data_IF_751516010539
#
_entry.id   IF_751516010539
#
_cell.length_a   1.000
_cell.length_b   1.000
_cell.length_c   1.000
_cell.angle_alpha   90.00
_cell.angle_beta   90.00
_cell.angle_gamma   90.00
#
_symmetry.space_group_name_H-M   'P 1'
#
loop_
_entity.id
_entity.type
_entity.pdbx_description
1 polymer ?
#
# COMPACT_ATOMS: atom_id res chain seq x y z
N UNK A 1 -1.33 -7.99 -17.45
CA UNK A 1 -0.12 -7.17 -19.18
C UNK A 1 -0.46 -5.37 -18.71
N UNK A 2 0.51 -4.70 -19.31
CA UNK A 2 0.54 -3.55 -19.30
C UNK A 2 -1.13 -2.70 -19.54
N UNK A 3 -1.93 -3.44 -20.39
CA UNK A 3 -3.29 -3.15 -20.98
C UNK A 3 -4.05 -2.67 -20.05
N UNK A 4 -3.79 -4.04 -19.15
CA UNK A 4 -5.12 -4.14 -17.68
C UNK A 4 -4.41 -3.60 -16.18
N UNK A 5 -3.50 -3.21 -16.72
CA UNK A 5 -2.79 -2.37 -15.64
C UNK A 5 -3.82 -1.17 -15.10
N UNK A 6 -4.37 -0.37 -13.65
CA UNK A 6 -4.85 0.38 -13.19
C UNK A 6 -4.84 0.68 -12.23
N UNK A 7 -5.27 1.49 -11.32
CA UNK A 7 -4.58 2.00 -10.04
C UNK A 7 -5.10 1.57 -9.08
N UNK A 8 -5.55 0.09 -9.09
CA UNK A 8 -6.11 -0.65 -7.66
C UNK A 8 -4.69 -1.81 -8.04
N UNK A 9 -4.83 -2.54 -9.07
CA UNK A 9 -4.32 -3.99 -9.60
C UNK A 9 -2.30 -3.49 -9.48
N UNK A 10 -2.10 -1.72 -9.81
CA UNK A 10 -0.79 -1.22 -10.02
C UNK A 10 -0.02 -1.70 -7.92
N UNK A 11 -0.91 -1.37 -7.28
CA UNK A 11 -0.34 -1.99 -5.97
C UNK A 11 0.30 -3.11 -5.54
N UNK A 12 -0.43 -4.20 -6.32
CA UNK A 12 0.55 -5.75 -5.87
C UNK A 12 1.47 -5.53 -6.80
N UNK A 13 2.12 -4.95 -7.24
CA UNK A 13 3.44 -4.99 -8.04
C UNK A 13 4.88 -4.23 -7.42
N UNK A 14 5.16 -5.45 -7.95
CA UNK A 14 7.36 -4.51 -7.43
C UNK A 14 7.46 -3.83 -8.40
N UNK A 15 8.87 -3.15 -7.93
CA UNK A 15 9.66 -2.17 -8.72
C UNK A 15 10.11 -3.08 -10.18
N UNK A 16 10.58 -3.84 -9.71
CA UNK A 16 11.01 -5.09 -11.22
C UNK A 16 9.47 -6.17 -12.14
N UNK A 17 8.50 -6.16 -11.44
CA UNK A 17 7.09 -6.22 -12.40
C UNK A 17 6.76 -4.70 -13.19
N UNK A 18 7.33 -3.90 -12.73
CA UNK A 18 6.83 -2.66 -13.25
C UNK A 18 7.41 -2.80 -14.57
N UNK A 19 8.95 -2.72 -14.71
CA UNK A 19 10.09 -2.92 -16.03
C UNK A 19 10.19 -3.76 -16.49
N UNK A 20 8.77 -5.31 -16.50
CA UNK A 20 9.12 -5.92 -16.93
C UNK A 20 7.66 -6.02 -17.66
N UNK A 21 6.66 -5.62 -17.14
CA UNK A 21 5.80 -4.71 -18.01
C UNK A 21 5.83 -4.01 -19.20
N UNK A 22 6.79 -2.62 -18.64
CA UNK A 22 6.84 -1.92 -19.62
C UNK A 22 7.73 -2.05 -20.79
N UNK A 23 8.69 -3.65 -20.41
CA UNK A 23 9.76 -3.75 -21.40
C UNK A 23 9.04 -5.11 -22.25
N UNK A 24 7.83 -5.90 -21.70
CA UNK A 24 6.67 -6.62 -22.56
C UNK A 24 6.04 -5.70 -23.77
N UNK A 25 5.78 -4.20 -23.25
CA UNK A 25 5.30 -3.26 -24.02
C UNK A 25 5.77 -2.89 -24.52
N UNK A 26 6.86 -2.86 -24.61
CA UNK A 26 7.64 -2.10 -25.92
C UNK A 26 7.65 -2.57 -27.26
N UNK A 27 6.99 -4.12 -27.52
CA UNK A 27 6.85 -4.72 -28.80
C UNK A 27 5.80 -4.23 -29.11
N UNK A 28 4.34 -2.98 -28.57
CA UNK A 28 3.16 -2.61 -28.83
C UNK A 28 3.92 -1.46 -29.19
N UNK A 29 2.91 -0.99 -30.73
CA UNK A 29 2.97 0.11 -31.87
C UNK A 29 2.74 1.28 -30.69
N UNK A 30 1.47 0.93 -30.41
CA UNK A 30 0.80 2.03 -29.67
C UNK A 30 1.50 2.53 -28.15
N UNK A 31 2.54 1.76 -27.71
CA UNK A 31 2.84 2.18 -26.53
C UNK A 31 3.32 3.52 -26.19
N UNK A 32 4.33 4.50 -27.31
CA UNK A 32 4.67 5.82 -27.14
C UNK A 32 3.57 6.50 -26.77
N UNK A 33 2.79 6.42 -27.48
CA UNK A 33 1.23 7.27 -27.55
C UNK A 33 0.74 7.47 -26.12
N UNK A 34 0.66 5.57 -25.24
CA UNK A 34 -0.21 5.46 -24.21
C UNK A 34 1.10 5.36 -23.30
N UNK A 35 2.08 6.16 -23.46
CA UNK A 35 3.08 5.95 -21.95
C UNK A 35 2.64 6.96 -21.14
N UNK A 36 2.59 7.90 -21.24
CA UNK A 36 1.85 9.08 -20.58
C UNK A 36 0.54 8.13 -19.05
N UNK A 37 -0.58 7.62 -20.31
CA UNK A 37 -1.79 7.47 -19.26
C UNK A 37 -0.59 6.35 -18.24
N UNK A 38 0.52 5.17 -19.21
CA UNK A 38 0.68 4.10 -17.95
C UNK A 38 1.46 4.91 -16.89
N UNK A 39 1.99 5.60 -16.65
CA UNK A 39 2.75 6.33 -15.71
C UNK A 39 1.97 7.25 -15.36
N UNK A 40 0.97 7.39 -15.58
CA UNK A 40 0.34 8.27 -14.15
C UNK A 40 -0.88 7.21 -13.39
N UNK A 41 -0.93 5.89 -14.13
CA UNK A 41 -1.46 4.64 -13.35
C UNK A 41 -0.11 4.59 -11.94
N UNK A 42 1.26 4.10 -12.73
CA UNK A 42 2.20 4.05 -12.01
C UNK A 42 2.62 5.04 -10.68
N UNK A 43 2.45 6.04 -11.22
CA UNK A 43 2.64 7.27 -10.20
C UNK A 43 2.06 7.05 -9.28
N UNK A 44 0.64 6.86 -9.29
CA UNK A 44 -0.34 6.86 -8.16
C UNK A 44 -0.37 5.38 -6.93
N UNK A 45 0.55 4.28 -6.99
CA UNK A 45 1.31 3.48 -6.40
C UNK A 45 3.02 3.95 -6.16
N UNK A 46 3.98 4.27 -6.80
CA UNK A 46 5.39 4.31 -7.24
C UNK A 46 5.80 6.21 -6.98
N UNK A 47 6.66 6.88 -6.22
CA UNK A 47 7.35 7.25 -6.88
C UNK A 47 8.21 7.47 -8.18
N UNK A 48 8.24 8.14 -9.08
CA UNK A 48 9.19 8.45 -10.23
C UNK A 48 10.01 9.73 -10.74
N UNK A 49 10.95 9.16 -10.75
CA UNK A 49 11.79 10.17 -11.07
C UNK A 49 13.09 10.10 -12.16
N UNK A 50 12.49 11.00 -13.13
CA UNK A 50 13.26 10.46 -14.43
C UNK A 50 15.17 10.57 -14.40
N UNK A 51 15.71 9.88 -15.21
CA UNK A 51 17.25 9.79 -14.95
C UNK A 51 17.55 10.81 -16.16
N UNK A 52 18.19 11.87 -15.62
CA UNK A 52 18.32 12.73 -17.22
C UNK A 52 19.98 12.75 -17.40
N UNK A 53 20.62 12.38 -16.50
CA UNK A 53 21.99 12.12 -16.95
C UNK A 53 22.49 10.79 -16.35
N UNK A 54 22.86 9.97 -17.49
CA UNK A 54 22.66 8.59 -17.58
C UNK A 54 24.49 7.95 -17.53
N UNK A 55 25.14 8.19 -15.87
CA UNK A 55 26.46 7.62 -15.81
C UNK A 55 26.16 7.04 -14.35
N UNK A 56 26.89 6.38 -14.14
CA UNK A 56 27.13 5.03 -12.82
C UNK A 56 26.94 5.53 -11.70
N UNK A 57 27.82 6.95 -11.43
CA UNK A 57 27.75 7.39 -9.98
C UNK A 57 26.13 8.03 -9.75
N UNK A 58 25.41 8.78 -11.16
CA UNK A 58 24.33 9.54 -10.76
C UNK A 58 23.25 7.74 -10.32
N UNK A 59 23.48 6.74 -11.18
CA UNK A 59 22.30 6.20 -10.80
C UNK A 59 22.48 5.69 -9.53
N UNK A 60 24.02 5.30 -9.00
CA UNK A 60 24.32 5.09 -7.72
C UNK A 60 23.45 5.58 -6.20
N UNK A 61 23.63 6.85 -6.92
CA UNK A 61 22.12 7.51 -5.93
C UNK A 61 21.10 7.71 -5.74
N UNK A 62 20.51 7.69 -7.10
CA UNK A 62 19.24 7.16 -6.96
C UNK A 62 19.05 6.02 -6.30
N UNK A 63 19.90 4.79 -6.67
CA UNK A 63 19.74 3.41 -5.64
C UNK A 63 20.12 3.35 -4.04
N UNK A 64 20.72 4.40 -4.02
CA UNK A 64 20.55 4.55 -2.71
C UNK A 64 19.61 5.11 -1.76
N UNK A 65 19.06 6.08 -2.73
CA UNK A 65 17.28 6.27 -1.77
C UNK A 65 16.36 5.40 -2.29
N UNK A 66 17.01 4.36 -2.65
CA UNK A 66 16.20 3.10 -2.61
C UNK A 66 15.18 3.02 -3.65
N UNK A 67 15.53 3.73 -5.22
CA UNK A 67 14.76 3.85 -6.44
C UNK A 67 15.46 2.78 -7.11
N UNK A 68 14.94 2.13 -8.08
CA UNK A 68 15.44 0.72 -8.61
C UNK A 68 15.56 2.10 -10.39
N UNK A 69 16.59 1.63 -11.02
CA UNK A 69 16.43 2.37 -12.58
C UNK A 69 16.54 1.91 -13.20
N UNK A 70 15.69 1.68 -14.25
CA UNK A 70 15.34 1.10 -15.46
C UNK A 70 15.24 1.73 -16.42
N UNK A 71 15.20 1.23 -18.07
CA UNK A 71 14.40 2.11 -18.99
C UNK A 71 13.30 1.46 -19.89
N UNK A 72 12.75 2.58 -20.67
CA UNK A 72 11.50 1.75 -21.28
C UNK A 72 11.94 2.43 -23.13
N UNK A 73 11.55 1.41 -23.85
CA UNK A 73 11.80 1.98 -25.21
C UNK A 73 10.42 2.57 -25.83
N UNK A 74 10.98 3.39 -26.09
CA UNK A 74 9.17 4.20 -26.65
C UNK A 74 9.33 4.11 -28.31
N UNK A 75 10.16 4.29 -28.83
CA UNK A 75 10.41 4.01 -30.54
C UNK A 75 12.01 4.05 -30.67
N UNK A 76 12.12 3.55 -31.83
CA UNK A 76 13.60 3.60 -32.54
C UNK A 76 14.56 4.42 -31.65
N UNK A 77 14.39 5.48 -31.70
CA UNK A 77 15.09 6.92 -31.11
C UNK A 77 15.23 7.14 -30.00
N UNK A 78 14.28 7.17 -29.59
CA UNK A 78 13.39 7.71 -27.87
C UNK A 78 13.57 6.22 -26.76
N UNK A 79 14.55 6.41 -25.61
CA UNK A 79 14.39 5.69 -24.68
C UNK A 79 13.86 6.39 -23.02
N UNK A 80 13.29 6.18 -22.56
CA UNK A 80 13.00 6.54 -21.34
C UNK A 80 13.58 5.91 -20.13
N UNK A 81 14.75 6.51 -19.33
CA UNK A 81 15.02 6.17 -18.40
C UNK A 81 15.09 6.77 -17.20
N UNK A 82 14.45 5.96 -15.78
CA UNK A 82 13.72 6.40 -14.62
C UNK A 82 13.89 5.48 -13.79
N UNK A 83 14.12 5.97 -12.19
CA UNK A 83 14.23 5.71 -10.93
C UNK A 83 12.73 5.44 -10.87
N UNK A 84 12.35 4.24 -9.86
CA UNK A 84 10.78 3.74 -8.88
C UNK A 84 11.58 3.18 -7.88
N UNK A 85 10.23 3.82 -6.73
CA UNK A 85 10.18 3.29 -5.58
C UNK A 85 8.71 3.09 -5.66
N UNK A 86 8.24 1.87 -4.97
CA UNK A 86 6.69 1.80 -4.38
C UNK A 86 6.44 2.81 -3.04
N UNK A 87 5.09 3.67 -3.02
CA UNK A 87 5.20 4.45 -1.90
C UNK A 87 5.18 3.29 -0.84
N UNK A 88 5.54 4.32 0.33
CA UNK A 88 5.06 3.22 1.52
C UNK A 88 3.76 4.02 2.18
N UNK A 89 2.93 3.37 2.73
CA UNK A 89 1.67 3.72 3.45
C UNK A 89 2.02 3.46 4.95
N UNK A 90 2.12 4.76 5.38
CA UNK A 90 2.92 4.93 6.56
C UNK A 90 1.68 5.54 7.59
N UNK A 91 0.68 6.16 7.25
CA UNK A 91 -0.14 6.61 7.79
C UNK A 91 -2.04 6.84 7.56
N UNK A 92 -2.93 7.28 8.21
CA UNK A 92 -4.24 6.27 7.75
C UNK A 92 -4.60 7.65 7.01
N UNK A 93 -3.70 8.59 6.32
CA UNK A 93 -4.10 9.42 5.00
C UNK A 93 -3.56 9.34 3.75
N UNK A 94 -2.52 8.19 4.28
CA UNK A 94 -1.98 7.14 3.00
C UNK A 94 -3.24 6.42 2.62
N UNK A 95 -4.43 6.37 3.31
CA UNK A 95 -5.16 4.84 2.98
C UNK A 95 -6.38 5.27 1.60
N UNK A 96 -6.51 4.63 0.63
CA UNK A 96 -7.58 5.05 -0.23
C UNK A 96 -7.99 3.72 -0.60
N UNK A 97 -9.59 3.70 -1.36
CA UNK A 97 -10.37 2.61 -1.79
C UNK A 97 -9.30 1.66 -2.50
N UNK A 98 -8.32 2.58 -3.23
CA UNK A 98 -7.11 1.56 -4.30
C UNK A 98 -6.51 0.88 -3.66
N UNK A 99 -6.33 1.33 -2.77
CA UNK A 99 -4.67 0.46 -2.18
C UNK A 99 -5.24 -0.31 -1.04
N UNK A 100 -6.34 0.30 -0.07
CA UNK A 100 -6.95 -0.78 1.32
C UNK A 100 -6.98 -2.20 0.81
N UNK A 101 -7.17 -2.50 -0.15
CA UNK A 101 -7.10 -4.55 -0.31
C UNK A 101 -6.32 -4.70 -0.12
N UNK A 102 -5.48 -4.00 -0.74
CA UNK A 102 -3.68 -4.80 -1.14
C UNK A 102 -2.65 -4.49 0.07
N UNK A 103 -2.74 -4.27 1.15
CA UNK A 103 -2.32 -4.24 2.51
C UNK A 103 -2.88 -5.44 3.44
N UNK A 104 -2.29 -5.80 4.17
CA UNK A 104 -2.51 -6.66 5.46
C UNK A 104 -3.12 -6.03 6.63
N UNK A 105 -3.61 -7.27 7.61
CA UNK A 105 -4.52 -6.78 8.07
C UNK A 105 -3.55 -6.14 9.36
N UNK A 106 -2.27 -6.89 9.71
CA UNK A 106 -1.25 -6.34 10.03
C UNK A 106 -0.69 -5.14 10.17
N UNK A 107 -0.79 -4.79 8.89
CA UNK A 107 0.10 -3.82 8.83
C UNK A 107 -1.05 -2.42 8.58
N UNK A 108 -2.12 -2.53 8.53
CA UNK A 108 -3.78 -1.65 8.68
C UNK A 108 -3.49 -1.14 10.31
N UNK A 109 -3.40 -2.25 10.89
CA UNK A 109 -3.29 -2.12 12.86
C UNK A 109 -2.16 -1.34 12.77
N UNK A 110 -0.51 -1.83 12.01
CA UNK A 110 0.35 -0.54 12.33
C UNK A 110 0.17 0.88 12.00
N UNK A 111 -0.44 0.93 10.72
CA UNK A 111 -0.73 2.41 10.50
C UNK A 111 -2.17 3.16 11.40
N UNK A 112 -2.87 2.63 11.83
CA UNK A 112 -3.32 2.72 12.79
C UNK A 112 -2.92 3.08 13.95
N UNK A 113 -2.51 2.54 14.82
CA UNK A 113 -1.33 2.61 15.95
C UNK A 113 -0.65 4.16 15.82
N UNK A 114 -0.43 4.05 14.54
CA UNK A 114 0.14 5.54 14.61
C UNK A 114 0.16 6.80 14.55
N UNK A 115 -1.51 6.48 14.30
CA UNK A 115 -2.34 7.65 14.33
C UNK A 115 -2.61 8.43 16.13
N UNK A 116 -1.85 8.46 16.59
CA UNK A 116 -1.50 9.25 17.70
C UNK A 116 -1.90 8.09 19.14
N UNK A 117 -2.01 7.31 18.80
CA UNK A 117 -2.41 6.25 19.76
C UNK A 117 -3.90 6.03 19.83
N UNK A 118 -4.91 6.91 19.16
CA UNK A 118 -6.36 7.18 19.23
C UNK A 118 -7.17 6.25 19.18
N UNK A 119 -7.04 5.14 18.89
CA UNK A 119 -8.22 4.23 18.65
C UNK A 119 -9.00 4.29 17.42
N UNK A 120 -10.09 3.78 17.23
CA UNK A 120 -11.21 3.64 15.99
C UNK A 120 -11.44 5.13 15.61
N UNK A 121 -12.52 5.64 17.02
CA UNK A 121 -13.17 6.85 17.02
C UNK A 121 -12.39 7.80 16.75
N UNK A 122 -11.42 7.86 16.66
CA UNK A 122 -10.56 9.03 16.48
C UNK A 122 -9.92 9.27 15.21
N UNK A 123 -10.74 8.14 13.74
CA UNK A 123 -10.48 8.58 12.95
C UNK A 123 -11.67 9.03 12.07
N UNK A 124 -11.59 9.72 11.32
CA UNK A 124 -12.36 10.51 10.82
C UNK A 124 -13.26 9.25 9.61
N UNK A 125 -14.72 9.78 9.17
CA UNK A 125 -15.68 9.06 9.15
C UNK A 125 -15.35 8.37 7.15
N UNK A 126 -14.51 9.04 7.00
CA UNK A 126 -14.01 9.00 6.00
C UNK A 126 -12.89 7.83 5.35
N UNK A 127 -11.82 8.15 6.69
CA UNK A 127 -11.12 7.13 6.52
C UNK A 127 -11.72 5.63 7.46
N UNK A 128 -12.50 5.58 7.80
CA UNK A 128 -13.36 4.25 8.56
C UNK A 128 -13.96 4.01 7.48
N UNK A 129 -14.39 4.39 6.00
CA UNK A 129 -15.10 4.05 5.23
C UNK A 129 -14.60 3.35 4.12
N UNK A 130 -13.10 3.58 4.14
CA UNK A 130 -12.22 3.29 3.30
C UNK A 130 -11.46 1.70 3.42
N UNK A 131 -11.41 2.20 5.43
CA UNK A 131 -10.67 1.00 5.84
C UNK A 131 -11.87 -0.23 6.01
N UNK A 132 -13.22 0.00 6.03
CA UNK A 132 -14.20 -0.66 6.34
C UNK A 132 -14.48 -1.57 4.87
N UNK A 133 -14.04 -0.42 3.45
CA UNK A 133 -13.96 -1.30 2.37
C UNK A 133 -13.18 -2.10 2.15
N UNK A 134 -12.56 -2.61 2.94
CA UNK A 134 -11.25 -3.79 2.05
C UNK A 134 -11.30 -4.64 3.50
N UNK A 135 -11.75 -4.28 5.04
CA UNK A 135 -11.64 -5.03 5.70
C UNK A 135 -12.96 -5.12 6.79
N UNK A 136 -13.28 -6.29 7.30
CA UNK A 136 -14.37 -6.59 8.81
C UNK A 136 -13.70 -5.84 9.82
N UNK A 137 -14.11 -5.11 10.17
CA UNK A 137 -13.35 -4.20 11.82
C UNK A 137 -15.00 -4.91 12.79
N UNK A 138 -14.13 -5.33 13.82
CA UNK A 138 -14.90 -5.31 15.14
C UNK A 138 -13.86 -4.33 16.35
N UNK A 139 -14.88 -3.88 17.26
CA UNK A 139 -14.19 -3.14 18.31
C UNK A 139 -14.32 -3.65 19.50
N UNK A 140 -14.12 -3.36 20.68
CA UNK A 140 -14.75 -3.19 21.85
C UNK A 140 -13.57 -2.85 22.95
N UNK A 141 -13.98 -2.02 24.04
CA UNK A 141 -13.05 -1.68 24.92
C UNK A 141 -13.58 -2.20 26.42
N UNK A 142 -12.89 -2.79 27.04
CA UNK A 142 -12.59 -3.39 28.35
C UNK A 142 -11.83 -3.52 29.05
N UNK A 143 -12.14 -4.03 30.41
CA UNK A 143 -10.63 -3.55 31.33
C UNK A 143 -9.87 -5.14 30.86
N UNK A 144 -8.70 -4.99 30.93
CA UNK A 144 -7.44 -6.09 30.18
C UNK A 144 -8.05 -7.37 30.53
N UNK A 145 -8.11 -7.77 31.70
CA UNK A 145 -9.05 -9.04 32.40
C UNK A 145 -9.98 -9.89 31.77
N UNK A 146 -11.03 -8.52 31.48
CA UNK A 146 -12.60 -9.21 30.77
C UNK A 146 -11.95 -9.56 29.34
N UNK A 147 -10.99 -8.50 28.45
CA UNK A 147 -10.69 -8.31 27.26
C UNK A 147 -10.18 -10.26 27.08
N UNK A 148 -9.73 -10.94 27.97
CA UNK A 148 -8.90 -11.89 27.34
C UNK A 148 -9.37 -13.13 28.25
N UNK A 149 -10.58 -12.98 28.64
CA UNK A 149 -11.04 -14.15 29.35
C UNK A 149 -11.47 -15.21 28.54
N UNK A 150 -10.75 -16.55 29.38
CA UNK A 150 -11.09 -17.65 28.59
C UNK A 150 -11.99 -17.57 27.59
N UNK A 151 -12.46 -18.22 26.39
CA UNK A 151 -12.99 -18.97 25.39
C UNK A 151 -14.08 -17.41 25.24
N UNK A 152 -13.96 -16.14 25.27
CA UNK A 152 -14.53 -15.14 24.99
C UNK A 152 -14.11 -14.74 23.35
N UNK A 153 -14.77 -13.35 23.26
CA UNK A 153 -14.56 -12.69 22.06
C UNK A 153 -13.48 -12.86 21.26
N UNK A 154 -12.17 -11.85 21.95
CA UNK A 154 -11.11 -12.35 21.74
C UNK A 154 -10.55 -13.32 21.15
N UNK A 155 -10.56 -14.76 21.87
CA UNK A 155 -10.29 -15.81 21.59
C UNK A 155 -10.77 -16.21 20.22
N UNK A 156 -12.06 -15.86 20.07
CA UNK A 156 -12.84 -16.52 18.67
C UNK A 156 -12.54 -15.55 17.48
N UNK A 157 -12.41 -14.34 17.69
CA UNK A 157 -11.53 -13.56 16.68
C UNK A 157 -10.37 -14.04 16.02
N UNK A 158 -9.72 -14.15 17.30
CA UNK A 158 -8.39 -14.80 16.71
C UNK A 158 -8.38 -16.02 16.28
N UNK A 159 -9.24 -17.00 16.73
CA UNK A 159 -9.30 -18.14 16.09
C UNK A 159 -9.92 -18.16 14.57
N UNK A 160 -10.35 -16.92 14.48
CA UNK A 160 -11.62 -16.78 12.94
C UNK A 160 -10.37 -15.57 11.74
N UNK A 161 -9.25 -15.52 12.40
CA UNK A 161 -8.43 -15.00 11.73
C UNK A 161 -8.25 -13.87 11.21
N UNK A 162 -8.83 -13.14 12.91
CA UNK A 162 -8.73 -11.29 12.73
C UNK A 162 -7.61 -11.45 13.73
N UNK A 163 -6.67 -10.14 13.12
CA UNK A 163 -5.73 -9.65 13.12
C UNK A 163 -5.98 -8.80 15.01
N UNK A 164 -5.48 -8.46 15.82
CA UNK A 164 -5.96 -7.22 16.50
C UNK A 164 -4.72 -6.22 17.10
N UNK A 165 -5.10 -5.52 17.33
CA UNK A 165 -4.13 -3.58 18.30
C UNK A 165 -5.41 -3.68 19.39
N UNK A 166 -4.49 -3.77 20.87
CA UNK A 166 -4.74 -3.26 21.85
C UNK A 166 -4.08 -2.05 21.92
N UNK A 167 -5.14 -1.07 22.59
CA UNK A 167 -4.80 0.50 22.65
C UNK A 167 -4.71 0.53 24.46
N UNK A 168 -4.13 0.29 25.36
CA UNK A 168 -4.19 0.70 26.74
C UNK A 168 -4.62 2.39 26.92
N UNK A 169 -6.35 2.22 27.78
CA UNK A 169 -6.54 3.65 27.72
C UNK A 169 -7.10 3.81 29.54
N UNK A 170 -6.09 4.09 30.43
CA UNK A 170 -5.94 3.66 31.67
C UNK A 170 -6.06 2.13 32.25
N UNK A 171 -7.26 2.45 32.82
CA UNK A 171 -7.86 0.77 33.58
C UNK A 171 -8.48 -0.29 32.24
N UNK A 172 -8.82 0.75 31.00
CA UNK A 172 -9.63 -0.09 29.96
C UNK A 172 -8.19 -0.21 28.74
N UNK A 173 -8.94 -1.10 28.07
CA UNK A 173 -8.19 -1.57 26.71
C UNK A 173 -9.00 -1.58 25.56
N UNK A 174 -8.78 -0.64 25.03
CA UNK A 174 -9.26 -0.82 23.40
C UNK A 174 -8.83 -1.82 22.83
N UNK A 175 -9.86 -2.84 21.88
CA UNK A 175 -9.09 -3.76 21.07
C UNK A 175 -9.96 -3.05 19.38
N UNK A 176 -9.05 -3.39 18.77
CA UNK A 176 -9.61 -3.46 17.09
C UNK A 176 -9.23 -4.68 16.58
N UNK A 177 -10.03 -4.97 16.01
CA UNK A 177 -10.10 -6.51 15.36
C UNK A 177 -10.28 -6.27 14.10
N UNK A 178 -8.95 -6.64 13.08
CA UNK A 178 -9.28 -6.37 11.30
C UNK A 178 -9.21 -7.77 10.73
N UNK A 179 -9.60 -7.81 10.06
CA UNK A 179 -9.32 -8.95 8.65
C UNK A 179 -9.54 -8.67 7.06
N UNK A 180 -8.97 -9.52 6.53
CA UNK A 180 -9.08 -8.40 5.07
C UNK A 180 -10.43 -9.40 4.34
N UNK A 181 -11.58 -8.69 3.65
CA UNK A 181 -12.90 -8.94 3.16
C UNK A 181 -12.10 -10.09 2.09
N UNK A 182 -13.06 -10.93 1.80
CA UNK A 182 -12.45 -11.97 1.06
C UNK A 182 -12.77 -11.30 -0.50
#
# INVERSE_FOLDING_TARGET
>A
TLKTLNKSNVWDLQENDIFRLLEAGEKDADLSDNIKHYLDIIRSAFEIEEVKIDRPEVISKYEARGLKVGSVKLDEKNRLKFGIKKKTIMRVTDLTYENIRHISASKLLEVIERNFGGGWESLSQSIQDIIQNGFDISTTTLPKDRLHKKGGMYEKKVEDGFEVLEIPKGAWTEAIFAKLKP
#
